data_IF_123797968141
#
_entry.id   IF_123797968141
#
_cell.length_a   1.000
_cell.length_b   1.000
_cell.length_c   1.000
_cell.angle_alpha   90.00
_cell.angle_beta   90.00
_cell.angle_gamma   90.00
#
_symmetry.space_group_name_H-M   'P 1'
#
loop_
_entity.id
_entity.type
_entity.pdbx_description
1 polymer ?
#
# COMPACT_ATOMS: atom_id res chain seq x y z
N UNK A 1 13.65 -19.46 -1.42
CA UNK A 1 12.35 -19.35 -1.47
C UNK A 1 12.48 -18.24 -0.69
N UNK A 2 12.18 -17.26 -0.91
CA UNK A 2 12.10 -15.77 0.04
C UNK A 2 11.02 -15.23 0.19
N UNK A 3 10.39 -15.95 2.03
CA UNK A 3 9.16 -15.21 1.98
C UNK A 3 9.03 -13.95 2.19
N UNK A 4 8.05 -13.18 1.39
CA UNK A 4 7.41 -11.98 1.77
C UNK A 4 7.36 -11.18 2.51
N UNK A 5 8.28 -10.38 3.15
CA UNK A 5 8.42 -9.88 4.34
C UNK A 5 7.25 -8.35 4.43
N UNK A 6 6.98 -7.89 5.73
CA UNK A 6 6.22 -6.68 5.58
C UNK A 6 6.85 -5.70 5.56
N UNK A 7 8.54 -5.32 5.14
CA UNK A 7 9.57 -4.54 5.07
C UNK A 7 9.33 -4.32 3.45
N UNK A 8 9.43 -5.40 2.42
CA UNK A 8 9.09 -5.46 1.31
C UNK A 8 7.62 -4.83 0.72
N UNK A 9 6.95 -5.34 1.48
CA UNK A 9 5.43 -4.83 1.29
C UNK A 9 5.52 -3.04 1.63
N UNK A 10 6.10 -2.61 2.68
CA UNK A 10 6.32 -0.99 2.82
C UNK A 10 7.17 -0.46 1.78
N UNK A 11 8.21 -1.51 1.36
CA UNK A 11 9.16 -0.34 0.58
C UNK A 11 8.68 -0.13 -1.01
N UNK A 12 7.65 -1.35 -1.15
CA UNK A 12 6.63 -1.63 -2.28
C UNK A 12 5.35 -0.35 -2.65
N UNK A 13 5.13 -0.07 -1.42
CA UNK A 13 3.89 0.62 -1.04
C UNK A 13 4.32 1.88 -1.56
N UNK A 14 5.63 2.77 -0.71
CA UNK A 14 5.98 3.71 -0.28
C UNK A 14 6.75 3.93 -1.91
N UNK A 15 7.46 2.96 -2.41
CA UNK A 15 8.07 3.34 -3.73
C UNK A 15 7.34 3.41 -5.11
N UNK A 16 6.99 2.14 -4.90
CA UNK A 16 5.79 2.03 -6.57
C UNK A 16 5.14 2.52 -6.82
N UNK A 17 4.15 2.89 -5.28
CA UNK A 17 2.65 2.92 -5.31
C UNK A 17 2.59 4.51 -5.03
N UNK A 18 3.24 4.96 -3.66
CA UNK A 18 3.12 6.39 -3.45
C UNK A 18 3.89 6.92 -4.28
N UNK A 19 5.56 6.76 -4.76
CA UNK A 19 6.15 7.75 -5.48
C UNK A 19 5.91 7.57 -6.98
N UNK A 20 6.08 6.35 -7.42
CA UNK A 20 5.88 5.96 -8.67
C UNK A 20 4.30 6.64 -9.32
N UNK A 21 3.41 5.30 -8.57
CA UNK A 21 1.83 5.66 -9.24
C UNK A 21 1.71 6.72 -8.78
N UNK A 22 1.32 7.29 -7.72
CA UNK A 22 0.54 8.71 -7.20
C UNK A 22 1.45 9.88 -7.50
N UNK A 23 2.99 9.76 -8.10
CA UNK A 23 3.78 11.14 -8.31
C UNK A 23 3.89 12.03 -7.07
N UNK A 24 4.30 11.29 -5.47
CA UNK A 24 4.38 12.40 -4.40
C UNK A 24 5.73 12.89 -4.51
N UNK A 25 6.54 12.60 -5.03
CA UNK A 25 7.78 13.18 -5.12
C UNK A 25 7.75 14.22 -6.18
N UNK A 26 6.77 14.80 -6.77
CA UNK A 26 6.40 16.17 -7.37
C UNK A 26 5.99 16.56 -6.17
N UNK A 27 5.31 16.22 -5.44
CA UNK A 27 4.61 17.02 -3.95
C UNK A 27 5.46 17.27 -3.18
N UNK A 28 7.29 16.73 -3.33
CA UNK A 28 7.66 16.98 -2.78
C UNK A 28 7.90 16.00 -1.37
N UNK A 29 7.76 14.76 -1.31
CA UNK A 29 7.62 14.09 -0.57
C UNK A 29 8.15 13.04 -0.52
N UNK A 30 9.43 12.53 -0.14
CA UNK A 30 10.45 11.56 -0.10
C UNK A 30 10.16 10.24 0.04
N UNK A 31 10.72 9.11 0.26
CA UNK A 31 10.76 8.33 0.61
C UNK A 31 11.20 8.17 1.94
N UNK A 32 12.44 8.64 2.45
CA UNK A 32 12.13 9.16 4.08
C UNK A 32 11.63 9.66 4.77
N UNK A 33 10.84 10.37 4.20
CA UNK A 33 9.69 11.59 4.72
C UNK A 33 8.40 9.74 4.59
N UNK A 34 8.48 9.04 4.51
CA UNK A 34 7.36 7.82 4.57
C UNK A 34 7.78 6.79 5.50
N UNK A 35 6.71 6.17 6.25
CA UNK A 35 6.65 5.10 7.03
C UNK A 35 5.52 4.83 7.40
N UNK A 36 5.72 3.85 8.22
CA UNK A 36 4.21 2.62 8.71
C UNK A 36 3.17 3.67 9.27
N UNK A 37 3.52 4.49 10.67
CA UNK A 37 2.32 5.81 10.98
C UNK A 37 2.01 6.81 10.06
N UNK A 38 2.76 7.24 8.93
CA UNK A 38 2.25 8.02 7.75
C UNK A 38 0.96 7.78 7.60
N UNK A 39 0.08 8.49 7.72
CA UNK A 39 -0.96 8.67 6.96
C UNK A 39 -1.15 8.94 6.02
N UNK A 40 -2.48 7.95 5.21
CA UNK A 40 -2.59 8.07 3.72
C UNK A 40 -3.50 9.21 3.23
N UNK A 41 -5.09 8.99 4.22
CA UNK A 41 -5.80 9.76 3.93
C UNK A 41 -5.80 10.76 4.68
N UNK A 42 -4.76 11.27 5.11
CA UNK A 42 -4.40 12.29 5.95
C UNK A 42 -3.35 13.62 5.45
N UNK A 43 -3.52 14.91 5.66
CA UNK A 43 -1.70 15.20 5.45
C UNK A 43 -1.04 14.67 6.37
N UNK A 44 0.22 14.20 5.33
CA UNK A 44 0.79 15.16 4.19
C UNK A 44 0.47 14.33 2.46
N UNK A 45 -0.37 13.34 2.81
CA UNK A 45 -0.92 12.80 1.49
C UNK A 45 -2.33 12.93 1.21
N UNK A 46 -3.19 13.08 2.28
CA UNK A 46 -4.42 13.22 1.53
C UNK A 46 -5.07 12.93 0.42
N UNK A 47 -4.85 11.22 0.45
CA UNK A 47 -4.94 10.62 -0.64
C UNK A 47 -6.86 10.72 -0.98
N UNK A 48 -6.94 10.87 -2.15
CA UNK A 48 -8.40 11.18 -2.50
C UNK A 48 -9.17 8.95 -2.39
N UNK A 49 -10.02 8.70 -2.54
CA UNK A 49 -11.13 8.01 -3.00
C UNK A 49 -10.72 7.08 -3.80
N UNK A 50 -10.46 7.88 -5.27
CA UNK A 50 -9.73 7.01 -6.44
C UNK A 50 -8.44 6.36 -5.92
N UNK A 51 -7.44 7.43 -5.41
CA UNK A 51 -5.85 7.39 -5.52
C UNK A 51 -5.99 5.72 -4.16
N UNK A 52 -6.35 5.94 -3.44
CA UNK A 52 -6.86 5.12 -2.30
C UNK A 52 -7.14 3.40 -2.99
N UNK A 53 -8.06 3.58 -3.87
CA UNK A 53 -8.57 2.52 -4.76
C UNK A 53 -7.36 1.91 -5.10
N UNK A 54 -6.58 2.78 -5.77
CA UNK A 54 -5.69 2.07 -7.00
C UNK A 54 -4.58 1.96 -6.30
N UNK A 55 -4.17 1.93 -4.61
CA UNK A 55 -3.24 1.66 -3.51
C UNK A 55 -3.86 0.23 -3.51
N UNK A 56 -4.68 0.00 -2.75
CA UNK A 56 -5.60 -1.67 -3.16
C UNK A 56 -5.44 -2.68 -4.16
N UNK A 57 -5.57 -2.25 -5.30
CA UNK A 57 -5.45 -2.88 -6.29
C UNK A 57 -3.87 -3.43 -6.63
N UNK A 58 -2.97 -2.27 -6.30
CA UNK A 58 -2.18 -2.11 -6.85
C UNK A 58 -1.34 -2.99 -6.06
N UNK A 59 -1.29 -3.13 -4.63
CA UNK A 59 -0.52 -4.23 -3.73
C UNK A 59 -1.27 -5.58 -3.84
N UNK A 60 -2.91 -5.52 -4.28
CA UNK A 60 -3.50 -6.81 -5.07
C UNK A 60 -2.89 -7.95 -5.96
N UNK A 61 -2.74 -6.52 -6.64
CA UNK A 61 -2.15 -7.02 -8.58
C UNK A 61 -0.71 -7.56 -8.06
N UNK A 62 0.35 -7.32 -7.39
CA UNK A 62 1.32 -7.28 -7.07
C UNK A 62 1.62 -8.69 -6.35
N UNK A 63 0.93 -8.75 -5.09
CA UNK A 63 0.62 -9.85 -4.88
C UNK A 63 0.01 -10.74 -4.84
N UNK A 64 -0.43 -10.44 -5.87
CA UNK A 64 -1.35 -11.66 -6.49
C UNK A 64 -2.76 -12.21 -5.09
N UNK A 65 -2.95 -11.04 -4.95
CA UNK A 65 -3.77 -11.23 -3.42
C UNK A 65 -5.41 -11.63 -4.10
N UNK A 66 -6.15 -12.26 -4.13
CA UNK A 66 -7.42 -12.32 -4.32
C UNK A 66 -8.23 -11.11 -4.42
N UNK A 67 -8.67 -10.54 -5.31
CA UNK A 67 -9.50 -8.82 -5.07
C UNK A 67 -10.65 -9.16 -4.27
N UNK A 68 -10.87 -7.81 -3.35
CA UNK A 68 -11.98 -7.80 -2.29
C UNK A 68 -12.97 -6.96 -2.45
N UNK A 69 -14.08 -7.23 -2.73
CA UNK A 69 -14.94 -6.13 -2.27
C UNK A 69 -15.28 -5.34 -0.97
N UNK A 70 -14.19 -4.42 -0.85
CA UNK A 70 -14.18 -4.13 0.43
C UNK A 70 -15.37 -2.86 -0.09
N UNK A 71 -15.83 -2.13 1.12
CA UNK A 71 -16.90 -1.36 1.45
C UNK A 71 -16.13 -0.09 1.65
N UNK A 72 -16.27 1.06 1.75
CA UNK A 72 -15.66 2.50 1.51
C UNK A 72 -15.64 2.63 3.32
N UNK A 73 -15.62 2.01 4.31
CA UNK A 73 -15.51 2.39 5.54
C UNK A 73 -14.68 0.97 5.62
N UNK A 74 -14.02 0.13 5.08
CA UNK A 74 -13.58 -1.08 4.94
C UNK A 74 -12.15 -0.48 4.19
N UNK A 75 -12.08 0.22 3.42
CA UNK A 75 -11.19 0.73 2.60
C UNK A 75 -10.25 2.11 3.20
N UNK A 76 -11.32 2.74 3.96
CA UNK A 76 -10.65 3.72 4.49
C UNK A 76 -9.99 3.55 5.71
N UNK A 77 -10.24 2.24 6.78
CA UNK A 77 -9.51 1.74 7.96
C UNK A 77 -8.41 0.83 7.39
N UNK A 78 -8.48 0.20 5.93
CA UNK A 78 -7.40 -0.32 5.57
C UNK A 78 -5.89 0.85 5.08
N UNK A 79 -6.93 1.62 4.30
CA UNK A 79 -5.51 2.55 4.12
C UNK A 79 -6.11 3.78 4.78
N UNK A 80 -5.78 3.53 6.51
CA UNK A 80 -5.94 4.57 6.94
C UNK A 80 -4.38 5.59 7.44
N UNK A 81 -3.29 4.24 7.47
CA UNK A 81 -1.84 4.59 7.38
C UNK A 81 -0.97 3.23 6.21
N UNK A 82 0.30 3.44 6.00
CA UNK A 82 1.22 2.70 5.04
C UNK A 82 0.96 1.54 6.10
N UNK A 83 1.22 1.68 7.13
CA UNK A 83 0.99 0.21 8.07
C UNK A 83 0.12 -0.68 8.24
N UNK A 84 -1.22 -0.42 8.49
CA UNK A 84 -2.48 -0.58 8.18
C UNK A 84 -2.41 -1.26 6.60
N UNK A 85 -2.27 -0.62 5.93
CA UNK A 85 -1.83 -1.31 4.03
C UNK A 85 -1.16 -2.24 4.09
N UNK A 86 0.19 -2.43 4.60
CA UNK A 86 1.30 -3.25 5.06
C UNK A 86 0.61 -4.72 5.97
N UNK A 87 -0.07 -4.23 6.61
CA UNK A 87 -0.71 -5.43 7.59
C UNK A 87 -1.76 -6.16 6.78
N UNK A 88 -2.84 -5.43 6.08
CA UNK A 88 -3.33 -6.08 4.92
C UNK A 88 -3.02 -6.68 4.33
N UNK A 89 -2.11 -6.55 3.34
CA UNK A 89 -1.40 -7.82 2.43
C UNK A 89 -0.48 -8.69 3.20
N UNK A 90 -0.50 -8.27 4.65
CA UNK A 90 0.53 -8.81 5.17
C UNK A 90 0.18 -10.35 5.86
N UNK A 91 -1.62 -9.74 6.69
CA UNK A 91 -2.48 -11.15 6.72
C UNK A 91 -3.35 -12.07 5.67
N UNK A 92 -2.99 -11.50 4.42
CA UNK A 92 -3.56 -12.23 3.04
C UNK A 92 -2.44 -13.00 1.56
N UNK A 93 -1.37 -12.52 1.83
CA UNK A 93 -0.14 -13.37 1.85
C UNK A 93 -0.27 -14.38 1.96
N UNK A 94 -0.28 -15.70 1.28
CA UNK A 94 0.39 -16.47 1.45
C UNK A 94 1.85 -16.68 2.09
N UNK A 95 1.87 -16.92 3.28
CA UNK A 95 3.94 -16.69 3.64
C UNK A 95 4.64 -18.53 2.44
N UNK A 96 4.44 -18.09 1.05
CA UNK A 96 4.63 -19.17 0.09
C UNK A 96 4.37 -18.61 -1.06
N UNK A 97 3.39 -17.55 -1.23
CA UNK A 97 3.24 -16.70 -2.41
C UNK A 97 4.45 -15.56 -2.80
N UNK A 98 4.98 -16.10 -4.10
CA UNK A 98 6.00 -15.15 -4.93
C UNK A 98 5.04 -13.74 -5.43
N UNK A 99 6.16 -12.72 -5.36
CA UNK A 99 5.61 -12.00 -5.91
C UNK A 99 5.16 -11.77 -7.67
N UNK A 100 4.70 -11.84 -8.44
CA UNK A 100 4.63 -11.37 -9.78
C UNK A 100 5.08 -10.85 -10.50
N UNK A 101 6.43 -11.65 -11.50
CA UNK A 101 7.72 -10.57 -11.93
C UNK A 101 6.69 -10.08 -13.27
#
# INVERSE_FOLDING_TARGET
>A
MTAITRDQIVDFICKDLLIERLDLGASGIELKDLNEATALSEPPLSLDSVDTLELVVGVERQFSLPRQDLTPEELRETCATIGTLADYVTRRVPQDAAPAQ
#
